data_IF_782421355660
#
_entry.id   IF_782421355660
#
_cell.length_a   1.000
_cell.length_b   1.000
_cell.length_c   1.000
_cell.angle_alpha   90.00
_cell.angle_beta   90.00
_cell.angle_gamma   90.00
#
_symmetry.space_group_name_H-M   'P 1'
#
loop_
_entity.id
_entity.type
_entity.pdbx_description
1 polymer ?
#
# COMPACT_ATOMS: atom_id res chain seq x y z
N UNK A 1 -12.93 5.05 8.59
CA UNK A 1 -12.13 4.95 10.42
C UNK A 1 -10.87 3.13 10.02
N UNK A 2 -11.70 1.67 9.81
CA UNK A 2 -11.48 1.00 9.84
C UNK A 2 -9.90 0.37 9.12
N UNK A 3 -10.09 0.86 7.64
CA UNK A 3 -9.03 1.32 7.30
C UNK A 3 -7.70 1.72 6.82
N UNK A 4 -8.21 3.04 8.03
CA UNK A 4 -6.96 3.91 8.73
C UNK A 4 -6.39 3.14 9.92
N UNK A 5 -7.18 2.66 11.02
CA UNK A 5 -5.96 1.93 11.68
C UNK A 5 -5.87 0.44 11.34
N UNK A 6 -5.85 -0.30 10.39
CA UNK A 6 -5.09 -1.38 10.19
C UNK A 6 -4.12 -0.64 8.75
N UNK A 7 -3.66 0.15 8.35
CA UNK A 7 -2.75 1.04 7.96
C UNK A 7 -1.88 1.18 8.85
N UNK A 8 -2.45 2.19 10.07
CA UNK A 8 -1.35 2.22 11.08
C UNK A 8 -0.64 1.13 11.96
N UNK A 9 -1.79 0.38 11.74
CA UNK A 9 -1.14 -0.90 12.63
C UNK A 9 -0.02 -1.69 12.13
N UNK A 10 -0.70 -1.80 10.49
CA UNK A 10 0.91 -1.91 9.87
C UNK A 10 1.98 -1.52 10.26
N UNK A 11 1.86 0.11 9.86
CA UNK A 11 2.98 0.32 9.94
C UNK A 11 4.05 0.55 11.01
N UNK A 12 3.17 0.30 12.21
CA UNK A 12 3.92 -0.05 13.64
C UNK A 12 4.51 -1.39 13.71
N UNK A 13 3.96 -2.01 13.08
CA UNK A 13 4.33 -3.81 13.51
C UNK A 13 5.56 -3.83 12.52
N UNK A 14 5.85 -3.44 11.63
CA UNK A 14 6.95 -3.34 10.55
C UNK A 14 8.41 -3.08 11.51
N UNK A 15 8.13 -1.92 12.21
CA UNK A 15 9.57 -1.54 12.86
C UNK A 15 9.74 -2.37 13.78
N UNK A 16 8.67 -2.49 14.69
CA UNK A 16 8.95 -3.65 15.89
C UNK A 16 9.47 -5.29 15.14
N UNK A 17 9.15 -5.43 14.49
CA UNK A 17 9.17 -7.06 13.65
C UNK A 17 11.09 -6.35 13.33
N UNK A 18 10.99 -5.20 12.46
CA UNK A 18 12.64 -4.90 12.42
C UNK A 18 13.64 -4.98 14.14
N UNK A 19 13.44 -4.24 14.70
CA UNK A 19 13.92 -3.82 15.74
C UNK A 19 14.16 -5.45 16.52
N UNK A 20 13.18 -6.76 16.54
CA UNK A 20 13.12 -8.19 16.77
C UNK A 20 14.22 -8.92 16.09
N UNK A 21 13.91 -8.93 14.40
CA UNK A 21 14.92 -9.78 14.01
C UNK A 21 16.30 -9.12 13.60
N UNK A 22 15.94 -7.91 13.16
CA UNK A 22 18.04 -7.54 12.53
C UNK A 22 18.77 -7.62 13.22
N UNK A 23 18.57 -7.37 15.07
CA UNK A 23 19.63 -7.55 15.58
C UNK A 23 19.99 -8.93 15.57
N UNK A 24 19.02 -10.17 15.59
CA UNK A 24 19.94 -11.61 15.28
C UNK A 24 21.17 -11.96 14.35
N UNK A 25 21.91 -12.42 15.08
CA UNK A 25 23.18 -12.82 13.87
C UNK A 25 23.06 -14.04 13.43
N UNK A 26 22.10 -14.15 12.39
CA UNK A 26 21.88 -15.54 11.59
C UNK A 26 23.23 -15.22 10.57
N UNK A 27 23.62 -16.17 10.07
CA UNK A 27 24.56 -16.47 9.32
C UNK A 27 24.69 -17.88 8.67
N UNK A 28 23.19 -18.48 8.12
CA UNK A 28 23.13 -19.71 7.60
C UNK A 28 23.65 -19.83 6.05
N UNK A 29 24.81 -20.69 5.92
CA UNK A 29 24.87 -21.29 4.81
C UNK A 29 24.22 -22.63 4.31
N UNK A 30 23.68 -22.08 3.04
CA UNK A 30 22.66 -22.93 2.74
C UNK A 30 23.33 -23.36 1.23
N UNK A 31 23.98 -24.29 1.18
CA UNK A 31 25.47 -24.61 0.15
C UNK A 31 26.33 -23.86 0.27
N UNK A 32 27.08 -23.72 -1.06
CA UNK A 32 28.02 -23.04 -1.30
C UNK A 32 28.21 -21.76 -1.54
N UNK A 33 26.91 -21.28 -2.55
CA UNK A 33 26.62 -20.28 -2.98
C UNK A 33 25.59 -19.50 -2.32
N UNK A 34 24.66 -19.42 -1.40
CA UNK A 34 23.63 -18.71 -0.79
C UNK A 34 23.98 -18.50 0.99
N UNK A 35 24.11 -17.45 1.55
CA UNK A 35 24.30 -16.68 3.02
C UNK A 35 22.61 -16.60 3.12
N UNK A 36 21.91 -16.62 4.21
CA UNK A 36 21.14 -16.19 4.18
C UNK A 36 21.26 -15.41 5.52
N UNK A 37 20.59 -14.13 5.53
CA UNK A 37 21.11 -13.39 6.75
C UNK A 37 19.92 -13.16 7.00
N UNK A 38 19.93 -12.33 8.66
CA UNK A 38 18.32 -11.81 8.86
C UNK A 38 17.79 -10.92 8.62
N UNK A 39 17.90 -10.13 7.67
CA UNK A 39 17.22 -9.38 6.86
C UNK A 39 16.10 -10.16 5.98
N UNK A 40 16.59 -11.09 5.73
CA UNK A 40 16.34 -12.25 4.58
C UNK A 40 15.12 -13.21 5.52
N UNK A 41 15.33 -13.02 6.79
CA UNK A 41 14.31 -13.32 7.61
C UNK A 41 12.99 -12.66 7.81
N UNK A 42 13.75 -11.38 7.75
CA UNK A 42 12.57 -9.95 8.21
C UNK A 42 11.82 -9.93 7.11
N UNK A 43 11.78 -10.04 5.76
CA UNK A 43 11.34 -9.69 4.82
C UNK A 43 10.11 -11.26 4.34
N UNK A 44 11.06 -12.28 4.39
CA UNK A 44 10.24 -13.70 4.74
C UNK A 44 8.62 -13.63 5.46
N UNK A 45 9.17 -12.82 6.57
CA UNK A 45 7.68 -12.82 7.95
C UNK A 45 6.86 -11.68 7.30
N UNK A 46 7.35 -10.60 6.67
CA UNK A 46 6.70 -9.51 6.08
C UNK A 46 5.98 -10.04 5.20
N UNK A 47 6.68 -11.18 4.42
CA UNK A 47 6.22 -11.76 3.16
C UNK A 47 4.63 -12.66 3.37
N UNK A 48 4.79 -13.16 5.07
CA UNK A 48 3.16 -14.35 5.26
C UNK A 48 2.11 -14.01 5.16
N UNK A 49 1.89 -12.75 5.96
CA UNK A 49 0.63 -12.16 5.72
C UNK A 49 -0.44 -11.66 4.39
N UNK A 50 0.67 -11.50 3.34
CA UNK A 50 0.36 -11.13 2.13
C UNK A 50 0.16 -12.58 1.68
N UNK A 51 0.87 -13.79 1.80
CA UNK A 51 0.69 -14.98 1.29
C UNK A 51 -0.64 -15.46 1.60
N UNK A 52 -0.80 -15.30 2.74
CA UNK A 52 -2.23 -15.84 4.05
C UNK A 52 -3.20 -14.99 3.43
N UNK A 53 -3.05 -13.43 2.89
CA UNK A 53 -4.51 -12.81 2.33
C UNK A 53 -4.40 -13.98 0.89
N UNK A 54 -3.30 -13.93 0.18
CA UNK A 54 -3.71 -14.11 -1.20
C UNK A 54 -4.17 -15.56 -1.42
N UNK A 55 -4.02 -16.51 -0.31
CA UNK A 55 -4.44 -17.73 -0.39
C UNK A 55 -5.84 -17.53 0.04
N UNK A 56 -6.37 -17.10 1.27
CA UNK A 56 -7.26 -16.40 1.41
C UNK A 56 -8.73 -16.06 0.18
N UNK A 57 -8.11 -15.24 -0.51
CA UNK A 57 -8.48 -14.41 -1.68
C UNK A 57 -9.19 -15.28 -2.58
N UNK A 58 -8.75 -16.56 -2.81
CA UNK A 58 -9.18 -17.76 -3.28
C UNK A 58 -10.43 -18.29 -2.89
N UNK A 59 -10.10 -18.16 -2.18
CA UNK A 59 -12.03 -18.85 -1.35
C UNK A 59 -13.06 -17.84 -1.20
N UNK A 60 -12.57 -16.68 -1.66
CA UNK A 60 -13.84 -15.82 -1.38
C UNK A 60 -14.90 -16.04 -2.64
N UNK A 61 -16.05 -15.67 -2.52
CA UNK A 61 -16.89 -15.66 -3.69
C UNK A 61 -17.05 -14.39 -4.11
N UNK A 62 -17.03 -14.45 -5.99
CA UNK A 62 -17.56 -13.09 -6.11
C UNK A 62 -18.27 -12.02 -5.80
N UNK A 63 -18.25 -10.58 -5.36
CA UNK A 63 -19.03 -9.53 -5.09
C UNK A 63 -20.33 -10.04 -5.67
N UNK A 64 -21.42 -10.36 -4.58
CA UNK A 64 -22.95 -9.96 -5.64
C UNK A 64 -23.16 -9.08 -6.09
N UNK A 65 -22.75 -7.56 -5.66
CA UNK A 65 -23.31 -6.34 -6.26
C UNK A 65 -22.43 -6.65 -7.92
N UNK A 66 -21.77 -6.80 -7.77
CA UNK A 66 -20.58 -7.33 -9.67
C UNK A 66 -21.79 -8.25 -10.16
N UNK A 67 -22.13 -9.44 -9.40
CA UNK A 67 -22.79 -10.41 -10.07
C UNK A 67 -23.90 -9.91 -10.74
N UNK A 68 -24.86 -9.61 -9.78
CA UNK A 68 -25.96 -8.17 -10.25
C UNK A 68 -25.85 -7.36 -11.37
N UNK A 69 -24.85 -6.47 -11.02
CA UNK A 69 -24.30 -5.56 -12.54
C UNK A 69 -24.21 -6.30 -13.72
N UNK A 70 -23.83 -7.40 -13.78
CA UNK A 70 -23.25 -8.49 -15.06
C UNK A 70 -24.48 -9.15 -15.56
N UNK A 71 -25.69 -8.83 -14.92
CA UNK A 71 -26.87 -9.61 -14.85
C UNK A 71 -27.14 -11.12 -14.49
N UNK A 72 -25.77 -11.62 -13.72
CA UNK A 72 -25.97 -12.86 -13.06
C UNK A 72 -26.43 -12.78 -11.62
N UNK A 73 -27.78 -12.19 -11.98
CA UNK A 73 -28.66 -12.43 -10.44
C UNK A 73 -28.77 -13.62 -9.63
N UNK A 74 -28.91 -14.73 -10.20
CA UNK A 74 -29.01 -16.40 -10.01
C UNK A 74 -27.71 -16.74 -9.00
N UNK A 75 -26.56 -16.32 -9.89
CA UNK A 75 -25.42 -16.53 -8.61
C UNK A 75 -24.73 -15.19 -7.67
N UNK A 76 -25.40 -14.49 -7.56
CA UNK A 76 -25.36 -13.39 -6.73
C UNK A 76 -26.49 -13.77 -5.62
N UNK A 77 -27.55 -14.31 -6.36
CA UNK A 77 -28.69 -14.96 -4.87
C UNK A 77 -27.73 -15.92 -4.44
N UNK A 78 -27.37 -16.98 -4.53
CA UNK A 78 -26.67 -17.96 -4.45
C UNK A 78 -25.19 -17.43 -3.73
N UNK A 79 -24.42 -16.30 -3.69
CA UNK A 79 -23.38 -15.91 -3.06
C UNK A 79 -24.14 -15.53 -1.71
N UNK A 80 -25.25 -14.87 -1.82
CA UNK A 80 -26.24 -13.99 -0.78
C UNK A 80 -26.87 -14.90 0.15
N UNK A 81 -27.16 -16.28 -0.12
CA UNK A 81 -27.52 -17.24 0.80
C UNK A 81 -26.51 -17.98 1.80
N UNK A 82 -25.12 -18.19 1.02
CA UNK A 82 -23.88 -18.41 1.36
C UNK A 82 -23.74 -17.38 2.91
N UNK A 83 -23.44 -16.44 2.45
CA UNK A 83 -23.27 -14.80 3.41
C UNK A 83 -24.52 -15.12 4.51
N UNK A 84 -25.15 -15.20 3.87
CA UNK A 84 -26.51 -15.49 5.16
C UNK A 84 -26.40 -16.70 6.24
N UNK A 85 -26.35 -17.72 5.68
CA UNK A 85 -25.84 -18.41 6.44
C UNK A 85 -24.37 -18.87 6.87
N UNK A 86 -23.38 -18.44 6.70
CA UNK A 86 -22.36 -18.27 7.18
C UNK A 86 -22.49 -17.10 8.74
N UNK A 87 -23.05 -16.14 8.20
CA UNK A 87 -23.41 -14.95 9.63
C UNK A 87 -24.67 -15.63 10.12
N UNK A 88 -25.47 -16.42 10.16
CA UNK A 88 -26.96 -16.57 11.00
C UNK A 88 -26.43 -17.84 11.57
N UNK A 89 -25.45 -18.46 11.20
CA UNK A 89 -25.72 -20.45 11.49
C UNK A 89 -27.08 -21.42 10.52
N UNK A 90 -27.48 -20.26 10.26
CA UNK A 90 -28.99 -21.32 9.53
C UNK A 90 -28.79 -21.34 8.06
N UNK A 91 -29.54 -22.37 7.80
CA UNK A 91 -29.58 -23.23 6.32
C UNK A 91 -29.63 -22.30 5.43
N UNK A 92 -29.29 -22.22 4.04
CA UNK A 92 -29.39 -21.52 3.26
C UNK A 92 -30.68 -21.22 2.40
N UNK A 93 -31.24 -22.42 2.00
CA UNK A 93 -33.18 -22.42 2.07
C UNK A 93 -33.75 -21.67 2.86
N UNK A 94 -33.81 -21.28 4.04
CA UNK A 94 -34.33 -20.30 5.25
C UNK A 94 -33.93 -18.52 5.05
N UNK A 95 -33.31 -18.08 3.59
CA UNK A 95 -32.58 -16.75 3.21
C UNK A 95 -34.03 -16.49 2.39
N UNK A 96 -34.59 -15.21 3.33
CA UNK A 96 -35.84 -14.40 3.00
C UNK A 96 -36.27 -14.16 1.59
N UNK A 97 -34.72 -13.80 1.36
CA UNK A 97 -35.28 -12.91 -0.52
C UNK A 97 -34.80 -14.34 -1.43
N UNK A 98 -36.24 -13.93 -2.29
CA UNK A 98 -36.12 -15.15 -3.75
C UNK A 98 -35.50 -14.45 -5.13
N UNK A 99 -35.83 -13.20 -5.08
CA UNK A 99 -35.20 -12.77 -6.07
C UNK A 99 -35.07 -11.38 -6.15
N UNK A 100 -33.96 -11.27 -7.29
CA UNK A 100 -32.97 -10.05 -6.95
C UNK A 100 -33.83 -8.99 -8.20
N UNK A 101 -33.31 -7.73 -7.80
CA UNK A 101 -33.75 -6.70 -9.29
C UNK A 101 -32.85 -7.30 -10.06
N UNK A 102 -33.12 -6.64 -11.14
CA UNK A 102 -32.27 -6.67 -12.49
C UNK A 102 -32.28 -5.48 -13.16
N UNK A 103 -30.73 -5.06 -11.98
CA UNK A 103 -30.39 -4.03 -12.52
C UNK A 103 -29.98 -3.47 -14.07
N UNK A 104 -29.61 -4.18 -15.36
CA UNK A 104 -29.45 -4.03 -16.37
C UNK A 104 -30.49 -3.60 -16.94
N UNK A 105 -32.22 -4.15 -16.69
CA UNK A 105 -33.14 -3.39 -17.46
C UNK A 105 -32.89 -2.05 -17.04
N UNK A 106 -33.14 -1.98 -15.81
CA UNK A 106 -33.42 -0.53 -15.13
C UNK A 106 -32.21 0.68 -15.88
N UNK A 107 -30.93 0.05 -16.13
CA UNK A 107 -30.23 1.28 -16.58
C UNK A 107 -30.16 1.31 -17.92
N UNK A 108 -30.80 0.69 -18.90
CA UNK A 108 -31.17 0.65 -20.30
C UNK A 108 -32.53 1.90 -20.58
N UNK A 109 -33.61 1.37 -19.64
CA UNK A 109 -34.48 2.37 -19.67
C UNK A 109 -34.00 3.71 -19.36
N UNK A 110 -33.33 4.21 -17.81
CA UNK A 110 -33.08 5.08 -17.48
C UNK A 110 -31.91 5.50 -18.02
N UNK A 111 -31.08 5.89 -18.93
CA UNK A 111 -30.25 6.39 -19.58
C UNK A 111 -29.69 7.47 -19.03
N UNK A 112 -29.05 7.89 -18.24
CA UNK A 112 -28.94 9.10 -17.38
C UNK A 112 -27.91 9.36 -18.37
N UNK A 113 -27.92 10.58 -18.97
CA UNK A 113 -27.42 11.62 -19.95
C UNK A 113 -25.71 11.51 -20.00
N UNK A 114 -24.85 11.33 -18.30
CA UNK A 114 -23.91 11.48 -17.94
C UNK A 114 -23.43 10.05 -17.28
N UNK A 115 -23.86 8.85 -17.12
CA UNK A 115 -23.94 7.88 -16.71
C UNK A 115 -23.16 7.14 -17.93
N UNK A 116 -22.25 6.15 -18.05
CA UNK A 116 -22.00 4.96 -18.55
C UNK A 116 -23.00 3.22 -18.35
N UNK A 117 -23.40 2.52 -19.20
CA UNK A 117 -24.44 1.70 -19.47
C UNK A 117 -23.39 0.65 -19.04
N UNK A 118 -23.77 -0.56 -18.49
CA UNK A 118 -23.70 -2.26 -18.28
C UNK A 118 -24.09 -3.07 -19.37
N UNK A 119 -23.51 -4.14 -19.94
CA UNK A 119 -24.61 -4.48 -20.60
C UNK A 119 -24.05 -5.94 -20.14
N UNK A 120 -25.35 -7.34 -20.07
CA UNK A 120 -25.09 -8.65 -19.39
C UNK A 120 -24.52 -8.96 -20.42
N UNK A 121 -23.43 -9.87 -19.90
CA UNK A 121 -23.05 -11.05 -20.77
C UNK A 121 -22.07 -10.49 -21.67
N UNK A 122 -21.43 -9.64 -21.21
CA UNK A 122 -20.56 -8.67 -22.51
C UNK A 122 -19.27 -9.68 -22.96
N UNK A 123 -18.13 -9.31 -23.23
CA UNK A 123 -17.13 -9.37 -23.49
C UNK A 123 -15.94 -8.28 -22.47
N UNK A 124 -15.26 -9.44 -22.72
CA UNK A 124 -13.80 -8.62 -22.16
C UNK A 124 -13.31 -7.10 -22.02
N UNK A 125 -13.39 -7.04 -23.51
CA UNK A 125 -12.99 -5.72 -24.43
C UNK A 125 -14.25 -4.65 -24.26
N UNK A 126 -15.17 -5.17 -24.20
CA UNK A 126 -16.45 -4.72 -23.78
C UNK A 126 -16.70 -3.76 -22.44
N UNK A 127 -16.27 -5.01 -21.92
CA UNK A 127 -16.33 -4.36 -20.30
C UNK A 127 -15.19 -3.31 -19.80
N UNK A 128 -14.04 -3.56 -20.68
CA UNK A 128 -13.41 -2.26 -20.03
C UNK A 128 -13.89 -1.17 -20.52
N UNK A 129 -14.62 -1.13 -22.28
CA UNK A 129 -14.89 0.00 -22.31
C UNK A 129 -16.11 0.61 -21.86
N UNK A 130 -17.02 -0.27 -20.84
CA UNK A 130 -17.67 0.33 -20.41
C UNK A 130 -17.46 0.79 -19.30
N UNK A 131 -16.57 0.20 -18.34
CA UNK A 131 -15.42 0.34 -17.53
C UNK A 131 -15.26 2.34 -17.76
N UNK A 132 -14.35 2.26 -18.71
CA UNK A 132 -14.34 3.60 -18.83
C UNK A 132 -14.81 4.52 -19.20
N UNK A 133 -16.25 4.00 -19.72
CA UNK A 133 -17.09 5.06 -20.05
C UNK A 133 -18.21 5.66 -18.31
N UNK A 134 -17.62 4.74 -17.19
CA UNK A 134 -18.35 5.05 -15.71
C UNK A 134 -17.32 5.79 -15.22
N UNK A 135 -16.13 5.53 -15.63
CA UNK A 135 -15.06 6.53 -15.47
C UNK A 135 -14.68 8.28 -15.52
N UNK A 136 -15.34 8.33 -16.56
CA UNK A 136 -15.39 9.73 -17.71
C UNK A 136 -16.52 10.38 -17.13
N UNK A 137 -17.51 10.66 -16.43
CA UNK A 137 -18.34 11.83 -16.02
C UNK A 137 -17.90 11.98 -14.35
N UNK A 138 -17.02 11.26 -13.86
CA UNK A 138 -16.06 11.88 -13.00
C UNK A 138 -15.05 13.06 -13.38
N UNK A 139 -14.62 13.05 -14.68
CA UNK A 139 -14.10 13.67 -14.76
C UNK A 139 -14.31 15.51 -15.54
N UNK A 140 -15.88 15.53 -15.17
CA UNK A 140 -16.25 16.42 -15.52
C UNK A 140 -17.32 17.25 -14.45
N UNK A 141 -17.17 18.49 -14.63
CA UNK A 141 -17.94 19.65 -13.57
C UNK A 141 -19.21 18.71 -12.97
N UNK A 142 -19.67 19.09 -11.62
CA UNK A 142 -18.65 19.64 -10.56
C UNK A 142 -17.17 18.66 -9.79
N UNK A 143 -17.21 17.77 -10.58
CA UNK A 143 -16.04 16.94 -9.44
C UNK A 143 -14.67 17.16 -9.71
N UNK A 144 -14.83 17.61 -10.98
CA UNK A 144 -12.70 17.79 -11.55
C UNK A 144 -12.43 18.99 -10.27
N UNK A 145 -12.94 19.91 -9.57
CA UNK A 145 -12.31 20.39 -8.99
C UNK A 145 -11.60 19.86 -7.54
N UNK A 146 -12.40 19.12 -7.02
CA UNK A 146 -12.29 17.80 -5.40
C UNK A 146 -11.42 17.12 -5.95
N UNK A 147 -11.21 16.56 -7.37
CA UNK A 147 -10.68 15.29 -7.34
C UNK A 147 -9.21 15.89 -7.54
N UNK A 148 -8.97 17.37 -8.61
CA UNK A 148 -7.51 17.90 -8.31
C UNK A 148 -6.95 18.04 -7.03
N UNK A 149 -8.07 18.75 -6.09
CA UNK A 149 -7.61 19.29 -5.10
C UNK A 149 -7.16 17.98 -3.84
N UNK A 150 -7.49 16.71 -3.84
CA UNK A 150 -7.19 15.68 -3.70
C UNK A 150 -6.46 14.94 -4.06
N UNK A 151 -5.93 15.23 -5.45
CA UNK A 151 -4.36 14.42 -6.14
C UNK A 151 -3.39 15.51 -5.71
N UNK A 152 -3.47 16.61 -5.49
CA UNK A 152 -2.84 17.93 -5.63
C UNK A 152 -2.30 17.74 -3.73
N UNK A 153 -3.37 17.70 -2.95
CA UNK A 153 -2.55 16.70 -1.47
C UNK A 153 -1.91 15.47 -1.24
N UNK A 154 -2.02 14.20 -2.33
CA UNK A 154 -1.85 13.46 -2.28
C UNK A 154 -0.28 13.24 -2.33
N UNK A 155 -0.04 14.32 -3.36
CA UNK A 155 1.08 14.33 -4.32
C UNK A 155 1.93 14.74 -3.48
N UNK A 156 1.80 15.88 -2.85
CA UNK A 156 2.65 16.73 -1.71
C UNK A 156 3.15 15.76 -0.40
N UNK A 157 1.98 14.85 -0.13
CA UNK A 157 2.05 14.25 1.13
C UNK A 157 2.98 12.98 0.66
N UNK A 158 2.87 12.28 -0.63
CA UNK A 158 3.57 11.75 -0.80
C UNK A 158 5.24 12.00 -1.05
N UNK A 159 5.37 12.92 -1.55
CA UNK A 159 6.40 13.74 -2.06
C UNK A 159 7.38 14.22 -0.50
N UNK A 160 6.71 14.85 0.51
CA UNK A 160 7.57 14.87 1.78
C UNK A 160 8.07 13.87 2.54
N UNK A 161 6.75 12.75 2.64
CA UNK A 161 7.24 11.28 3.26
C UNK A 161 8.40 10.64 2.28
N UNK A 162 8.40 10.58 1.23
CA UNK A 162 9.72 9.69 0.36
C UNK A 162 10.48 10.61 0.27
N UNK A 163 10.65 12.41 0.33
CA UNK A 163 12.00 12.81 0.38
C UNK A 163 12.55 12.65 2.39
N UNK A 164 12.02 12.71 3.60
CA UNK A 164 12.18 12.60 4.59
C UNK A 164 12.71 11.50 5.06
N UNK A 165 12.27 10.33 4.30
CA UNK A 165 12.21 8.47 4.62
C UNK A 165 14.29 8.69 3.56
N UNK A 166 14.27 8.74 2.29
CA UNK A 166 15.71 8.57 1.83
C UNK A 166 16.57 9.85 2.76
N UNK A 167 16.59 11.02 3.32
CA UNK A 167 17.33 11.73 4.08
C UNK A 167 17.47 11.16 5.71
N UNK A 168 16.45 10.73 5.91
CA UNK A 168 16.47 10.23 7.70
C UNK A 168 17.72 9.54 8.00
N UNK A 169 18.85 8.34 6.95
CA UNK A 169 19.38 7.82 7.84
C UNK A 169 20.76 9.03 7.50
N UNK A 170 20.94 9.57 6.39
CA UNK A 170 22.15 10.78 6.17
C UNK A 170 22.35 11.50 7.75
N UNK A 171 20.88 12.07 7.79
CA UNK A 171 20.64 12.83 9.08
C UNK A 171 20.93 12.37 10.11
N UNK A 172 20.07 11.33 10.46
CA UNK A 172 20.61 10.69 12.06
C UNK A 172 22.67 10.48 12.00
N UNK A 173 23.28 10.24 10.87
CA UNK A 173 24.69 9.99 10.72
C UNK A 173 24.97 11.02 10.94
N UNK A 174 24.77 12.20 10.57
CA UNK A 174 25.48 13.93 10.79
C UNK A 174 25.20 13.93 12.59
N UNK A 175 24.14 13.84 12.88
CA UNK A 175 23.86 13.83 14.31
C UNK A 175 24.81 12.93 15.06
N UNK A 176 24.75 11.94 14.44
CA UNK A 176 25.87 10.74 15.39
C UNK A 176 27.38 11.22 15.56
N UNK A 177 28.01 11.52 14.28
CA UNK A 177 28.91 12.11 13.93
C UNK A 177 29.41 13.32 14.66
N UNK A 178 28.52 14.34 14.62
CA UNK A 178 28.96 15.83 14.85
C UNK A 178 29.27 15.34 16.84
N UNK A 179 27.54 14.30 17.67
CA UNK A 179 28.27 14.67 18.74
C UNK A 179 29.63 13.66 19.49
N UNK A 180 29.73 12.74 18.67
CA UNK A 180 31.10 11.96 18.60
C UNK A 180 32.16 13.22 18.37
N UNK A 181 32.35 13.50 17.56
CA UNK A 181 33.46 14.61 17.36
C UNK A 181 33.40 16.17 18.21
N UNK A 182 32.63 16.49 18.59
CA UNK A 182 32.16 18.12 19.12
C UNK A 182 31.71 17.77 20.77
N UNK A 183 31.80 16.34 21.00
CA UNK A 183 31.15 15.92 22.61
C UNK A 183 30.09 16.91 22.94
N UNK A 184 29.35 17.72 22.20
CA UNK A 184 27.72 18.34 22.29
C UNK A 184 26.68 18.62 21.74
N UNK A 185 25.47 18.80 22.04
CA UNK A 185 24.20 18.82 21.20
C UNK A 185 24.03 20.16 20.49
N UNK A 186 23.94 20.74 19.40
CA UNK A 186 23.81 21.79 19.29
C UNK A 186 22.85 21.70 18.20
N UNK A 187 22.29 22.79 17.71
CA UNK A 187 21.16 22.68 16.73
C UNK A 187 21.04 22.11 15.40
N UNK A 188 20.18 21.87 14.62
CA UNK A 188 20.50 20.68 13.78
C UNK A 188 20.92 21.62 12.81
N UNK A 189 20.45 22.21 12.12
CA UNK A 189 21.27 23.59 11.34
C UNK A 189 22.83 23.48 11.60
N UNK A 190 23.21 23.48 12.69
CA UNK A 190 25.00 23.41 13.06
C UNK A 190 25.49 22.25 12.60
N UNK A 191 24.48 21.39 13.10
CA UNK A 191 24.64 19.22 13.03
C UNK A 191 25.18 19.50 10.99
N UNK A 192 24.14 20.03 11.30
CA UNK A 192 23.95 19.13 9.02
C UNK A 192 25.24 20.28 8.23
N UNK A 193 26.30 21.10 9.16
CA UNK A 193 27.00 21.89 7.80
C UNK A 193 28.22 20.91 7.92
N UNK A 194 28.50 20.04 8.94
CA UNK A 194 28.99 18.52 8.28
C UNK A 194 28.72 17.97 6.39
N UNK A 195 27.18 18.46 6.29
CA UNK A 195 27.44 17.54 4.95
C UNK A 195 27.80 19.05 3.94
N UNK A 196 28.25 20.46 3.89
CA UNK A 196 28.85 21.49 3.37
C UNK A 196 30.15 21.11 2.66
N UNK A 197 30.91 21.27 1.33
CA UNK A 197 31.66 20.76 1.45
C UNK A 197 32.73 22.04 2.08
N UNK A 198 33.67 21.55 2.68
CA UNK A 198 34.83 22.65 3.51
C UNK A 198 35.24 23.39 2.57
N UNK A 199 34.75 24.84 2.35
CA UNK A 199 35.57 25.76 1.51
C UNK A 199 36.15 26.31 2.54
N UNK A 200 37.18 25.99 2.98
CA UNK A 200 38.36 27.20 3.27
C UNK A 200 39.49 26.24 2.45
N UNK A 201 39.93 26.84 1.27
CA UNK A 201 41.20 27.18 0.76
C UNK A 201 42.08 27.44 2.35
N UNK A 202 42.72 26.37 2.15
CA UNK A 202 44.06 26.57 3.41
C UNK A 202 44.98 25.98 2.56
N UNK A 203 46.45 26.01 2.46
CA UNK A 203 47.28 25.34 1.98
C UNK A 203 48.09 24.25 3.27
N UNK A 204 48.06 23.21 3.44
CA UNK A 204 48.57 22.32 3.89
C UNK A 204 48.62 21.18 3.39
N UNK A 205 49.47 20.31 3.26
CA UNK A 205 49.78 18.79 2.83
C UNK A 205 48.62 17.81 4.39
N UNK A 206 47.86 17.89 4.26
CA UNK A 206 47.47 16.83 5.02
C UNK A 206 46.63 15.75 4.33
N UNK A 207 47.77 14.63 3.83
CA UNK A 207 46.87 13.03 3.37
C UNK A 207 45.82 12.87 3.96
N UNK A 208 44.34 12.99 3.14
CA UNK A 208 43.10 12.07 3.68
C UNK A 208 43.32 10.76 4.21
N UNK A 209 43.62 10.56 5.59
CA UNK A 209 43.79 8.61 6.10
C UNK A 209 42.25 8.42 5.57
N UNK A 210 41.81 7.52 4.81
CA UNK A 210 40.91 7.03 5.25
C UNK A 210 41.02 6.09 6.49
N UNK A 211 40.59 5.65 7.18
CA UNK A 211 40.86 4.47 8.41
C UNK A 211 39.76 3.79 7.95
N UNK A 212 39.86 2.73 7.24
CA UNK A 212 38.93 1.80 6.76
C UNK A 212 39.39 0.78 8.46
N UNK A 213 37.92 1.09 9.18
CA UNK A 213 37.91 0.27 10.47
C UNK A 213 37.14 -1.13 9.51
N UNK A 214 38.68 -1.89 9.64
CA UNK A 214 38.08 -3.52 8.91
C UNK A 214 38.10 -4.21 10.63
N UNK A 215 36.77 -4.52 10.91
CA UNK A 215 36.32 -5.85 12.03
C UNK A 215 36.88 -6.87 11.83
#
# INVERSE_FOLDING_TARGET
>A
MILGTIFSVGNLVLPLLALGVLPINMNLKLGEYFVFHSWNLYLLICSLPALISSIAFIFLPESPKFLMTVGRNEKALQVFRKVYSMNTGKPEDTFPIKELVEETKINNENSNKHGGYITANRTKVQALREGWQQINPLFFPPHVTKIILVFTMQCLIMMSLNTLRLWLPQIFQAINDYQYYNNETTSLCVMLEVFQPRSKSLNSTAECVVVCITT
#
